data_IF_671640920714
#
_entry.id   IF_671640920714
#
_cell.length_a   1.000
_cell.length_b   1.000
_cell.length_c   1.000
_cell.angle_alpha   90.00
_cell.angle_beta   90.00
_cell.angle_gamma   90.00
#
_symmetry.space_group_name_H-M   'P 1'
#
loop_
_entity.id
_entity.type
_entity.pdbx_description
1 polymer ?
#
# COMPACT_ATOMS: atom_id res chain seq x y z
N UNK A 1 12.18 -54.41 9.21
CA UNK A 1 11.60 -52.80 8.86
C UNK A 1 11.89 -52.07 9.77
N UNK A 2 13.09 -51.09 9.47
CA UNK A 2 13.47 -50.53 10.58
C UNK A 2 12.66 -48.67 11.04
N UNK A 3 12.05 -48.73 12.90
CA UNK A 3 11.21 -47.94 12.61
C UNK A 3 12.28 -46.43 12.76
N UNK A 4 12.64 -45.81 11.54
CA UNK A 4 12.91 -44.69 11.59
C UNK A 4 12.47 -43.83 12.83
N UNK A 5 12.96 -43.69 13.82
CA UNK A 5 12.76 -42.78 15.33
C UNK A 5 12.87 -41.28 15.20
N UNK A 6 11.99 -40.88 14.96
CA UNK A 6 11.93 -39.41 14.27
C UNK A 6 11.96 -38.70 15.73
N UNK A 7 13.17 -37.27 15.63
CA UNK A 7 13.30 -36.81 16.44
C UNK A 7 11.52 -35.99 17.10
N UNK A 8 11.87 -35.34 18.44
CA UNK A 8 10.94 -35.70 19.35
C UNK A 8 9.77 -34.09 18.63
N UNK A 9 10.53 -33.49 18.12
CA UNK A 9 10.35 -32.08 17.93
C UNK A 9 9.67 -32.16 16.05
N UNK A 10 10.01 -32.75 15.79
CA UNK A 10 9.02 -33.30 14.13
C UNK A 10 8.08 -34.39 14.88
N UNK A 11 7.69 -35.06 15.26
CA UNK A 11 6.87 -35.41 16.07
C UNK A 11 5.59 -34.65 16.56
N UNK A 12 5.91 -33.53 16.92
CA UNK A 12 4.90 -32.35 17.42
C UNK A 12 4.38 -31.59 16.39
N UNK A 13 5.38 -31.52 15.05
CA UNK A 13 4.90 -30.64 14.20
C UNK A 13 4.20 -31.63 13.38
N UNK A 14 4.83 -32.95 12.78
CA UNK A 14 3.63 -33.37 12.27
C UNK A 14 2.46 -33.94 12.86
N UNK A 15 2.08 -34.05 14.26
CA UNK A 15 0.91 -34.05 14.52
C UNK A 15 -0.26 -33.19 14.63
N UNK A 16 0.68 -31.49 14.78
CA UNK A 16 -0.11 -30.43 14.59
C UNK A 16 -0.46 -29.85 13.44
N UNK A 17 0.25 -30.71 12.18
CA UNK A 17 -0.22 -30.25 10.93
C UNK A 17 -1.21 -31.34 10.38
N UNK A 18 -1.00 -32.74 11.24
CA UNK A 18 -2.13 -33.52 10.89
C UNK A 18 -3.72 -32.68 11.32
N UNK A 19 -3.76 -32.40 12.34
CA UNK A 19 -4.75 -32.22 13.28
C UNK A 19 -5.20 -30.58 12.44
N UNK A 20 -4.59 -30.07 11.95
CA UNK A 20 -5.09 -29.00 11.44
C UNK A 20 -5.74 -28.52 10.09
N UNK A 21 -4.73 -29.94 9.26
CA UNK A 21 -5.34 -30.49 7.86
C UNK A 21 -6.73 -31.01 8.04
N UNK A 22 -7.23 -32.16 8.91
CA UNK A 22 -8.22 -32.33 9.28
C UNK A 22 -9.22 -31.75 9.79
N UNK A 23 -8.87 -30.31 10.14
CA UNK A 23 -9.46 -29.48 10.33
C UNK A 23 -10.45 -28.70 9.21
N UNK A 24 -9.09 -28.61 8.92
CA UNK A 24 -9.66 -27.84 7.49
C UNK A 24 -10.40 -28.57 6.32
N UNK A 25 -10.05 -29.81 5.95
CA UNK A 25 -10.36 -31.32 5.10
C UNK A 25 -11.88 -30.76 5.42
N UNK A 26 -12.17 -31.56 6.39
CA UNK A 26 -13.91 -31.01 7.54
C UNK A 26 -14.66 -29.62 6.70
N UNK A 27 -13.88 -28.83 7.11
CA UNK A 27 -14.65 -27.27 6.91
C UNK A 27 -14.84 -27.46 4.96
N UNK A 28 -13.93 -27.83 4.18
CA UNK A 28 -14.08 -27.79 2.66
C UNK A 28 -14.61 -28.86 2.20
N UNK A 29 -15.21 -30.09 2.49
CA UNK A 29 -15.47 -31.00 2.18
C UNK A 29 -17.15 -31.59 2.72
N UNK A 30 -17.24 -30.83 3.90
CA UNK A 30 -19.01 -31.10 4.87
C UNK A 30 -19.12 -29.56 4.93
N UNK A 31 -18.80 -28.40 4.91
CA UNK A 31 -19.34 -26.80 4.60
C UNK A 31 -19.49 -26.64 6.20
N UNK A 32 -18.62 -27.37 7.05
CA UNK A 32 -18.87 -26.68 8.37
C UNK A 32 -18.13 -25.31 8.97
N UNK A 33 -17.39 -24.22 7.94
CA UNK A 33 -16.44 -23.56 8.12
C UNK A 33 -17.33 -22.03 8.99
N UNK A 34 -17.64 -22.16 10.28
CA UNK A 34 -18.09 -21.07 10.87
C UNK A 34 -17.34 -19.72 10.91
N UNK A 35 -18.07 -18.79 9.95
CA UNK A 35 -17.57 -17.44 9.95
C UNK A 35 -17.16 -16.78 11.38
N UNK A 36 -16.12 -16.80 12.28
CA UNK A 36 -15.81 -15.97 13.22
C UNK A 36 -15.49 -14.79 12.82
N UNK A 37 -16.43 -13.81 13.09
CA UNK A 37 -15.79 -12.24 13.21
C UNK A 37 -14.81 -11.90 14.00
N UNK A 38 -13.80 -11.26 13.53
CA UNK A 38 -12.78 -10.93 13.75
C UNK A 38 -12.75 -9.83 14.77
N UNK A 39 -14.09 -9.45 15.43
CA UNK A 39 -14.65 -7.87 15.94
C UNK A 39 -14.24 -6.93 15.23
N UNK A 40 -13.75 -6.84 14.04
CA UNK A 40 -13.46 -5.53 13.28
C UNK A 40 -14.60 -5.97 12.57
N UNK A 41 -15.72 -4.93 12.78
CA UNK A 41 -16.21 -3.84 11.82
C UNK A 41 -15.83 -3.30 10.80
N UNK A 42 -15.58 -2.66 10.10
CA UNK A 42 -14.97 -1.87 8.88
C UNK A 42 -15.69 -0.72 9.60
N UNK A 43 -14.98 -0.18 10.29
CA UNK A 43 -15.18 1.37 11.04
C UNK A 43 -14.75 1.99 10.09
N UNK A 44 -15.81 3.02 9.62
CA UNK A 44 -15.16 3.75 8.79
C UNK A 44 -14.79 5.17 9.53
N UNK A 45 -13.76 4.99 9.82
CA UNK A 45 -13.16 6.25 10.55
C UNK A 45 -12.90 7.47 9.82
N UNK A 46 -13.26 8.63 10.04
CA UNK A 46 -13.16 10.16 9.69
C UNK A 46 -11.70 10.37 9.68
N UNK A 47 -10.72 10.06 9.25
CA UNK A 47 -9.43 10.65 9.31
C UNK A 47 -9.41 12.40 9.02
N UNK A 48 -8.98 12.82 9.71
CA UNK A 48 -8.65 14.24 9.69
C UNK A 48 -7.94 14.95 8.81
N UNK A 49 -8.09 15.81 7.92
CA UNK A 49 -7.02 15.77 7.42
C UNK A 49 -5.54 16.12 7.30
N UNK A 50 -5.25 16.78 8.71
CA UNK A 50 -4.17 16.44 9.55
C UNK A 50 -3.03 15.77 9.00
N UNK A 51 -3.76 14.30 9.19
CA UNK A 51 -3.48 13.16 10.08
C UNK A 51 -3.21 12.34 8.52
N UNK A 52 -4.11 12.41 7.38
CA UNK A 52 -4.15 12.24 6.16
C UNK A 52 -2.54 12.70 5.21
N UNK A 53 -2.77 14.39 5.72
CA UNK A 53 -1.96 15.01 4.88
C UNK A 53 -0.38 14.51 5.53
N UNK A 54 0.18 14.30 6.69
CA UNK A 54 1.23 14.27 7.13
C UNK A 54 1.59 12.40 6.50
N UNK A 55 0.65 11.62 7.09
CA UNK A 55 1.24 9.93 6.44
C UNK A 55 1.35 10.46 4.55
N UNK A 56 0.66 10.94 4.03
CA UNK A 56 1.05 11.34 2.93
C UNK A 56 1.86 11.88 2.24
N UNK A 57 2.20 12.40 3.04
CA UNK A 57 3.49 13.58 2.36
C UNK A 57 4.91 13.29 2.93
N UNK A 58 5.06 12.22 4.01
CA UNK A 58 6.13 11.32 4.52
C UNK A 58 6.56 10.30 3.44
N UNK A 59 5.31 9.49 2.68
CA UNK A 59 5.71 8.68 2.03
C UNK A 59 5.82 9.31 0.02
N UNK A 60 4.79 9.75 -0.24
CA UNK A 60 4.49 10.14 -1.41
C UNK A 60 5.28 11.35 -2.13
N UNK A 61 4.38 12.68 -1.25
CA UNK A 61 4.82 13.75 -1.59
C UNK A 61 6.13 14.23 -1.84
N UNK A 62 7.64 13.95 -0.94
CA UNK A 62 8.76 14.20 -0.78
C UNK A 62 8.84 13.63 -1.80
N UNK A 63 8.64 12.24 -2.63
CA UNK A 63 9.24 10.96 -3.34
C UNK A 63 8.55 11.91 -4.91
N UNK A 64 7.54 12.23 -4.98
CA UNK A 64 7.38 13.24 -5.94
C UNK A 64 8.04 15.04 -6.22
N UNK A 65 8.39 15.87 -5.25
CA UNK A 65 9.17 16.55 -5.12
C UNK A 65 10.45 16.26 -5.82
N UNK A 66 11.42 15.13 -4.96
CA UNK A 66 12.51 14.25 -5.31
C UNK A 66 12.61 14.14 -7.14
N UNK A 67 11.39 13.25 -7.54
CA UNK A 67 11.54 13.25 -8.65
C UNK A 67 11.45 14.57 -9.47
N UNK A 68 10.73 15.26 -9.23
CA UNK A 68 10.62 16.86 -9.93
C UNK A 68 11.96 17.29 -9.79
N UNK A 69 12.94 17.39 -8.87
CA UNK A 69 14.28 17.98 -8.92
C UNK A 69 15.04 17.53 -9.61
N UNK A 70 15.19 16.03 -9.99
CA UNK A 70 15.73 15.10 -10.71
C UNK A 70 15.57 15.67 -12.02
N UNK A 71 14.34 15.56 -13.07
CA UNK A 71 14.07 15.74 -13.80
C UNK A 71 14.65 17.28 -14.57
N UNK A 72 14.33 17.89 -13.55
CA UNK A 72 15.34 19.68 -14.12
C UNK A 72 16.48 19.36 -14.37
N UNK A 73 17.19 18.82 -12.64
CA UNK A 73 18.70 18.63 -12.86
C UNK A 73 18.79 17.98 -14.21
N UNK A 74 18.22 16.48 -14.76
CA UNK A 74 18.31 16.00 -16.00
C UNK A 74 18.12 16.61 -17.27
N UNK A 75 17.72 17.51 -17.37
CA UNK A 75 17.66 18.36 -18.34
C UNK A 75 18.69 19.62 -18.76
N UNK A 76 19.14 19.93 -17.66
CA UNK A 76 20.15 20.69 -17.66
C UNK A 76 21.49 20.02 -17.93
N UNK A 77 21.50 18.88 -17.54
CA UNK A 77 23.03 18.22 -17.70
C UNK A 77 22.97 17.38 -18.78
N UNK A 78 21.48 17.43 -19.57
CA UNK A 78 21.58 16.30 -20.57
C UNK A 78 22.40 16.98 -21.93
N UNK A 79 23.26 16.08 -22.41
CA UNK A 79 24.28 16.40 -23.46
C UNK A 79 23.80 15.27 -24.84
N UNK A 80 23.35 14.38 -25.02
CA UNK A 80 22.85 13.75 -25.87
C UNK A 80 21.26 13.07 -26.00
N UNK A 81 19.97 13.42 -26.55
CA UNK A 81 18.75 13.23 -26.66
C UNK A 81 19.14 11.73 -27.26
N UNK A 82 18.34 10.56 -26.54
CA UNK A 82 17.32 9.03 -27.39
C UNK A 82 17.03 9.88 -28.71
N UNK A 83 16.23 9.16 -29.50
CA UNK A 83 15.12 9.28 -30.27
C UNK A 83 14.43 10.31 -29.73
N UNK A 84 13.80 11.70 -30.73
CA UNK A 84 12.87 12.43 -30.33
C UNK A 84 11.79 12.03 -30.04
N UNK A 85 10.95 10.50 -30.17
CA UNK A 85 9.75 10.62 -29.99
C UNK A 85 9.79 9.64 -28.88
N UNK A 86 11.01 9.23 -28.11
CA UNK A 86 11.38 8.04 -26.85
C UNK A 86 11.61 8.93 -25.96
N UNK A 87 12.53 10.30 -26.19
CA UNK A 87 12.23 11.17 -25.01
C UNK A 87 11.57 11.88 -24.81
N UNK A 88 10.21 12.09 -25.82
CA UNK A 88 8.81 13.07 -25.30
C UNK A 88 7.92 12.03 -25.14
N UNK A 89 7.96 10.76 -25.07
CA UNK A 89 7.19 9.90 -24.22
C UNK A 89 7.45 9.46 -22.63
N UNK A 90 8.76 9.38 -22.69
CA UNK A 90 9.25 9.23 -21.01
C UNK A 90 8.88 10.80 -20.40
N UNK A 91 9.55 11.76 -21.45
CA UNK A 91 8.89 13.18 -20.46
C UNK A 91 7.70 13.12 -19.87
N UNK A 92 7.02 13.19 -21.11
CA UNK A 92 5.84 13.00 -20.72
C UNK A 92 5.02 12.22 -19.43
N UNK A 93 5.50 10.80 -19.35
CA UNK A 93 5.18 10.03 -18.38
C UNK A 93 5.32 10.42 -17.06
N UNK A 94 6.72 10.60 -16.79
CA UNK A 94 6.99 11.60 -15.61
C UNK A 94 6.60 12.44 -14.93
N UNK A 95 6.49 13.55 -15.85
CA UNK A 95 5.26 14.67 -15.78
C UNK A 95 4.17 14.36 -15.20
N UNK A 96 3.52 12.90 -16.01
CA UNK A 96 2.18 12.70 -15.06
C UNK A 96 2.17 11.73 -13.94
N UNK A 97 3.45 11.73 -13.65
CA UNK A 97 3.37 10.77 -12.13
C UNK A 97 3.65 11.70 -11.03
N UNK A 98 4.19 12.67 -11.94
CA UNK A 98 4.82 13.95 -10.73
C UNK A 98 3.07 14.73 -10.26
N UNK A 99 2.94 15.00 -11.58
CA UNK A 99 1.40 15.55 -11.03
C UNK A 99 0.19 15.15 -10.59
N UNK A 100 0.26 13.51 -10.12
CA UNK A 100 -0.98 12.48 -9.84
C UNK A 100 -0.27 12.64 -8.26
N UNK A 101 1.15 12.35 -8.18
CA UNK A 101 2.02 12.13 -6.96
C UNK A 101 1.85 13.59 -6.12
N UNK A 102 1.40 14.50 -6.66
CA UNK A 102 1.24 16.28 -6.14
C UNK A 102 -0.80 16.25 -5.77
N UNK A 103 -1.28 16.07 -6.63
CA UNK A 103 -2.36 16.11 -6.41
C UNK A 103 -3.61 14.99 -6.05
N UNK A 104 -2.68 13.90 -5.63
CA UNK A 104 -3.53 12.66 -4.78
C UNK A 104 -4.31 13.25 -3.87
N UNK A 105 -3.81 13.87 -2.53
CA UNK A 105 -4.45 14.07 -1.84
C UNK A 105 -5.78 14.77 -1.87
N UNK A 106 -5.73 16.16 -2.37
CA UNK A 106 -6.45 16.32 -2.68
C UNK A 106 -8.24 15.82 -3.91
N UNK A 107 -7.95 14.95 -4.77
CA UNK A 107 -7.91 14.08 -5.59
C UNK A 107 -9.15 13.48 -5.00
N UNK A 108 -8.42 12.33 -3.93
CA UNK A 108 -9.25 11.39 -3.26
C UNK A 108 -9.93 11.83 -1.86
N UNK A 109 -9.68 13.03 -1.93
CA UNK A 109 -10.08 13.56 -0.34
C UNK A 109 -10.96 15.26 -0.87
N UNK A 110 -12.75 15.04 -1.57
CA UNK A 110 -13.05 16.61 -1.60
C UNK A 110 -13.38 17.20 -0.62
N UNK A 111 -13.28 16.69 0.76
CA UNK A 111 -13.63 17.72 1.86
C UNK A 111 -12.47 18.17 2.22
N UNK A 112 -10.90 18.29 1.70
CA UNK A 112 -9.90 18.75 1.48
C UNK A 112 -9.98 20.53 1.11
N UNK A 113 -10.90 20.37 -0.06
CA UNK A 113 -10.89 22.15 -0.62
C UNK A 113 -11.96 22.44 0.18
N UNK A 114 -12.69 22.13 1.24
CA UNK A 114 -13.97 22.98 2.20
C UNK A 114 -13.09 23.66 3.30
N UNK A 115 -12.40 24.72 2.90
CA UNK A 115 -11.29 25.91 4.01
C UNK A 115 -11.91 25.76 5.07
N UNK A 116 -13.19 26.06 5.10
CA UNK A 116 -13.91 25.86 6.55
C UNK A 116 -13.39 24.59 7.31
N UNK A 117 -13.88 23.64 6.97
CA UNK A 117 -13.38 22.37 7.32
C UNK A 117 -11.91 22.01 8.17
N UNK A 118 -10.80 22.53 6.77
CA UNK A 118 -9.32 22.60 7.21
C UNK A 118 -9.29 23.35 8.33
N UNK A 119 -10.00 24.46 8.42
CA UNK A 119 -9.03 25.47 9.75
C UNK A 119 -9.88 24.88 10.59
N UNK A 120 -10.92 24.10 11.19
CA UNK A 120 -11.74 23.29 12.29
C UNK A 120 -10.81 22.38 12.43
N UNK A 121 -10.20 21.42 11.88
CA UNK A 121 -9.19 20.53 12.05
C UNK A 121 -7.95 20.75 12.24
N UNK A 122 -7.42 21.88 12.27
CA UNK A 122 -6.27 22.70 12.60
C UNK A 122 -6.77 23.02 14.14
N UNK A 123 -7.16 23.48 14.44
CA UNK A 123 -7.48 23.80 15.57
C UNK A 123 -7.41 23.21 16.54
N UNK A 124 -7.94 21.88 16.46
CA UNK A 124 -7.68 20.64 17.08
C UNK A 124 -6.73 19.70 17.23
#
# INVERSE_FOLDING_TARGET
>A
MEKISQPPDQKKRTYSMGTTCHYHGRALLHGGAKYRPTGRKVVVFHANVTENYRLYSRSHFVKGFELLLLLIADDIFRHSPLSSMTYLLITYTIWFVLITRLFAPFLFNPSGFNWRKVVEDWKD
#
